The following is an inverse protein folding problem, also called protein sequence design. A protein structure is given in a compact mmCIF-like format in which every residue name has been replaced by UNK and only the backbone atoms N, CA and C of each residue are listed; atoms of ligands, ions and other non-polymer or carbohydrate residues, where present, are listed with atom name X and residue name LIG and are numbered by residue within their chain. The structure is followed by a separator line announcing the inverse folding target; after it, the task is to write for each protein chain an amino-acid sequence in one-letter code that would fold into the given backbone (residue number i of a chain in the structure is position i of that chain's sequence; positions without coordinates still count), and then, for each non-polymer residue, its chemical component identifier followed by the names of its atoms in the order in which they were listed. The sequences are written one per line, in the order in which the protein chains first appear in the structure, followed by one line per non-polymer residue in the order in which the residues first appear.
data_IF_602543761004
#
_entry.id   IF_602543761004
#
_cell.length_a   1.000
_cell.length_b   1.000
_cell.length_c   1.000
_cell.angle_alpha   90.00
_cell.angle_beta   90.00
_cell.angle_gamma   90.00
#
_symmetry.space_group_name_H-M   'P 1'
#
loop_
_entity.id
_entity.type
_entity.pdbx_description
1 polymer ?
#
# COMPACT_ATOMS: atom_id res chain seq x y z
N UNK A 1 -1.50 17.34 -12.29
CA UNK A 1 -1.65 15.93 -11.80
C UNK A 1 -0.96 15.72 -10.43
N UNK A 2 -1.58 15.02 -9.75
CA UNK A 2 -0.58 14.97 -8.20
C UNK A 2 0.00 13.73 -8.35
N UNK A 3 -0.01 13.75 -7.14
CA UNK A 3 0.92 12.09 -6.52
C UNK A 3 0.11 11.15 -5.32
N UNK A 4 0.23 10.08 -5.53
CA UNK A 4 -0.35 9.41 -4.31
C UNK A 4 -0.38 10.01 -2.83
N UNK A 5 1.19 10.43 -2.38
CA UNK A 5 1.86 10.97 -1.48
C UNK A 5 1.30 12.07 -1.18
N UNK A 6 0.45 13.50 -2.03
CA UNK A 6 -0.19 14.68 -1.83
C UNK A 6 -1.47 14.23 -0.91
N UNK A 7 -1.00 15.19 0.29
CA UNK A 7 -1.94 15.72 1.29
C UNK A 7 -3.42 15.56 0.87
N UNK A 8 -4.09 16.33 -0.15
CA UNK A 8 -5.51 16.57 -1.07
C UNK A 8 -5.96 15.29 -1.27
N UNK A 9 -4.74 14.56 -1.78
CA UNK A 9 -5.13 13.30 -2.65
C UNK A 9 -5.71 12.80 -1.26
N UNK A 10 -5.12 12.31 -0.09
CA UNK A 10 -4.94 11.71 1.15
C UNK A 10 -5.83 12.13 1.66
N UNK A 11 -6.84 13.45 1.96
CA UNK A 11 -7.42 13.55 2.48
C UNK A 11 -8.95 13.58 1.52
N UNK A 12 -9.18 13.56 0.44
CA UNK A 12 -10.56 13.24 0.01
C UNK A 12 -10.69 11.81 -0.10
N UNK A 13 -9.38 10.61 -0.23
CA UNK A 13 -9.39 9.18 0.31
C UNK A 13 -10.05 8.92 1.55
N UNK A 14 -9.57 9.67 2.42
CA UNK A 14 -10.10 9.36 3.65
C UNK A 14 -11.42 9.92 3.76
N UNK A 15 -11.69 11.17 3.37
CA UNK A 15 -13.62 11.36 3.17
C UNK A 15 -13.92 10.27 2.61
N UNK A 16 -13.83 9.59 1.49
CA UNK A 16 -14.31 8.99 0.84
C UNK A 16 -14.69 7.66 1.55
N UNK A 17 -13.78 7.24 2.71
CA UNK A 17 -14.08 6.18 3.34
C UNK A 17 -14.90 5.97 4.37
N UNK A 18 -15.41 7.28 4.69
CA UNK A 18 -16.43 7.18 5.65
C UNK A 18 -17.31 6.50 5.45
N UNK A 19 -18.01 7.06 3.90
CA UNK A 19 -19.29 6.65 4.12
C UNK A 19 -19.19 5.17 3.41
N UNK A 20 -18.20 4.66 3.17
CA UNK A 20 -18.19 3.24 3.04
C UNK A 20 -18.03 2.35 4.20
N UNK A 21 -17.46 2.71 5.24
CA UNK A 21 -17.44 2.41 6.50
C UNK A 21 -18.77 2.20 7.66
N UNK A 22 -19.52 3.45 7.77
CA UNK A 22 -20.70 3.86 7.91
C UNK A 22 -22.13 3.21 7.27
N UNK A 23 -21.91 2.44 6.01
CA UNK A 23 -22.14 1.23 5.97
C UNK A 23 -22.02 0.30 5.12
N UNK A 24 -20.86 -0.33 5.73
CA UNK A 24 -20.09 -1.27 5.63
C UNK A 24 -21.20 -3.08 6.29
N UNK A 25 -22.06 -2.80 7.31
CA UNK A 25 -22.72 -3.66 7.86
C UNK A 25 -23.90 -4.21 6.96
N UNK A 26 -24.61 -2.92 6.29
CA UNK A 26 -25.46 -2.36 5.85
C UNK A 26 -25.34 -3.49 4.35
N UNK A 27 -24.52 -3.12 3.67
CA UNK A 27 -23.97 -3.50 2.61
C UNK A 27 -23.53 -4.96 2.34
N UNK A 28 -24.04 -5.37 1.43
CA UNK A 28 -23.62 -6.85 1.03
C UNK A 28 -21.83 -6.76 0.63
N UNK A 29 -21.02 -7.86 1.16
CA UNK A 29 -19.75 -8.30 0.66
C UNK A 29 -19.31 -7.68 -0.61
N UNK A 30 -20.13 -7.38 -1.87
CA UNK A 30 -19.63 -7.40 -3.17
C UNK A 30 -20.08 -5.60 -3.36
N UNK A 31 -21.29 -5.18 -2.38
CA UNK A 31 -21.00 -3.53 -2.27
C UNK A 31 -20.13 -3.15 -1.80
N UNK A 32 -19.71 -3.84 -0.39
CA UNK A 32 -18.40 -3.17 0.21
C UNK A 32 -17.08 -3.21 -0.69
N UNK A 33 -16.84 -4.64 -2.03
CA UNK A 33 -15.54 -4.49 -2.78
C UNK A 33 -16.08 -3.60 -3.62
N UNK A 34 -17.34 -3.18 -4.23
CA UNK A 34 -17.11 -2.06 -5.54
C UNK A 34 -16.97 -0.68 -4.95
N UNK A 35 -17.64 -0.36 -3.57
CA UNK A 35 -17.00 0.63 -2.63
C UNK A 35 -15.49 0.93 -2.63
N UNK A 36 -14.86 0.01 -2.16
CA UNK A 36 -13.05 -0.06 -1.88
C UNK A 36 -12.70 0.30 -3.52
N UNK A 37 -13.15 -0.16 -4.30
CA UNK A 37 -12.39 -0.18 -6.03
C UNK A 37 -12.61 0.58 -6.35
N UNK A 38 -14.02 1.75 -6.02
CA UNK A 38 -14.52 2.89 -6.57
C UNK A 38 -13.78 3.79 -5.91
N UNK A 39 -13.30 3.76 -4.57
CA UNK A 39 -12.34 4.55 -3.78
C UNK A 39 -10.85 4.59 -4.10
N UNK A 40 -10.34 3.69 -4.36
CA UNK A 40 -9.18 3.50 -4.91
C UNK A 40 -9.01 4.01 -6.28
N UNK A 41 -9.61 3.71 -7.13
CA UNK A 41 -9.89 4.55 -8.68
C UNK A 41 -10.40 6.00 -8.47
N UNK A 42 -10.97 6.52 -7.66
CA UNK A 42 -11.17 7.95 -7.26
C UNK A 42 -9.62 8.77 -7.08
N UNK A 43 -8.66 8.02 -6.10
CA UNK A 43 -7.68 8.72 -5.65
C UNK A 43 -6.61 8.39 -6.86
N UNK A 44 -6.44 7.31 -7.60
CA UNK A 44 -5.70 7.15 -8.55
C UNK A 44 -5.80 8.15 -9.96
N UNK A 45 -6.99 8.25 -10.22
CA UNK A 45 -7.48 9.12 -11.07
C UNK A 45 -7.23 10.37 -10.65
N UNK A 46 -6.57 10.75 -9.90
CA UNK A 46 -6.06 12.22 -9.80
C UNK A 46 -4.40 12.49 -9.85
N UNK A 47 -4.00 11.18 -10.45
CA UNK A 47 -2.39 10.97 -10.57
C UNK A 47 -1.93 10.70 -12.23
N UNK A 48 -1.00 10.59 -12.26
CA UNK A 48 -0.32 10.25 -13.82
C UNK A 48 -0.46 8.94 -13.86
N UNK A 49 -0.84 7.87 -13.34
CA UNK A 49 -0.55 6.15 -13.48
C UNK A 49 -1.91 5.83 -14.38
N UNK A 50 -1.52 4.89 -15.09
CA UNK A 50 -2.88 4.09 -15.52
C UNK A 50 -3.79 3.52 -14.66
N UNK A 51 -4.81 3.15 -14.86
CA UNK A 51 -5.79 2.91 -13.96
C UNK A 51 -5.17 0.81 -13.66
N UNK A 52 -5.86 0.56 -12.48
CA UNK A 52 -5.59 -0.56 -12.15
C UNK A 52 -6.71 -1.33 -12.28
N UNK A 53 -6.51 -2.71 -12.85
CA UNK A 53 -7.18 -3.79 -12.76
C UNK A 53 -7.36 -4.24 -10.74
N UNK A 54 -8.62 -5.22 -10.51
CA UNK A 54 -8.70 -5.58 -9.48
C UNK A 54 -9.30 -6.76 -9.35
N UNK A 55 -9.11 -7.99 -8.46
CA UNK A 55 -9.53 -8.83 -8.18
C UNK A 55 -9.39 -9.13 -6.58
N UNK A 56 -10.05 -9.53 -6.36
CA UNK A 56 -10.92 -10.06 -4.84
C UNK A 56 -10.35 -11.91 -4.75
N UNK A 57 -9.23 -11.75 -3.33
CA UNK A 57 -8.81 -13.32 -3.31
C UNK A 57 -8.83 -13.58 -1.53
N UNK A 58 -8.37 -14.58 -1.52
CA UNK A 58 -7.98 -15.13 -0.37
C UNK A 58 -6.45 -15.46 -0.10
N UNK A 59 -5.71 -14.57 1.13
CA UNK A 59 -4.23 -14.92 1.17
C UNK A 59 -4.06 -15.11 2.50
N UNK A 60 -3.72 -16.41 2.14
CA UNK A 60 -2.74 -17.21 3.53
C UNK A 60 -2.07 -16.46 4.64
N UNK A 61 -1.18 -15.66 4.23
CA UNK A 61 -0.34 -14.72 5.10
C UNK A 61 -1.53 -14.02 5.82
N UNK A 62 -2.71 -13.58 5.80
CA UNK A 62 -3.58 -12.23 6.80
C UNK A 62 -2.71 -10.89 5.74
N UNK A 63 -2.22 -11.31 4.42
CA UNK A 63 -1.82 -9.29 4.07
C UNK A 63 -3.58 -9.31 3.36
N UNK A 64 -3.27 -7.52 3.55
CA UNK A 64 -4.67 -7.37 3.05
C UNK A 64 -5.01 -6.94 1.88
N UNK A 65 -3.75 -7.07 0.81
CA UNK A 65 -3.36 -7.17 -0.61
C UNK A 65 -2.00 -7.06 -1.45
N UNK A 66 -2.36 -7.26 -2.74
CA UNK A 66 -1.13 -7.04 -3.22
C UNK A 66 -1.18 -6.27 -4.48
N UNK A 67 0.03 -5.34 -5.00
CA UNK A 67 0.18 -5.20 -6.41
C UNK A 67 0.94 -6.08 -7.23
N UNK A 68 0.31 -6.75 -8.23
CA UNK A 68 0.57 -7.77 -9.10
C UNK A 68 1.20 -6.93 -10.58
N UNK A 69 2.50 -6.71 -10.77
CA UNK A 69 3.22 -5.69 -11.65
C UNK A 69 2.84 -6.46 -13.60
N UNK A 70 2.91 -7.10 -13.49
CA UNK A 70 2.72 -8.02 -14.78
C UNK A 70 0.97 -8.02 -15.28
N UNK A 71 0.25 -7.75 -14.28
CA UNK A 71 -0.96 -7.60 -14.48
C UNK A 71 -1.40 -6.58 -15.07
N UNK A 72 -0.77 -5.47 -13.82
CA UNK A 72 -1.17 -4.39 -13.60
C UNK A 72 -2.24 -3.91 -12.90
N UNK A 73 -2.51 -5.12 -11.78
CA UNK A 73 -3.08 -5.53 -10.94
C UNK A 73 -3.18 -5.49 -9.06
N UNK A 74 -4.44 -4.43 -8.44
CA UNK A 74 -4.37 -4.56 -7.32
C UNK A 74 -5.57 -5.71 -6.82
N UNK A 75 -4.48 -6.91 -5.90
CA UNK A 75 -5.74 -8.03 -5.65
C UNK A 75 -6.03 -7.77 -3.99
N UNK A 76 -7.22 -7.75 -3.55
CA UNK A 76 -7.49 -7.66 -2.28
C UNK A 76 -7.88 -8.31 -1.70
N UNK A 77 -7.63 -8.93 -0.25
CA UNK A 77 -7.75 -9.63 0.59
C UNK A 77 -9.58 -9.77 0.72
N UNK A 78 -9.79 -10.92 0.16
CA UNK A 78 -11.34 -11.09 0.42
C UNK A 78 -11.42 -11.57 1.81
N UNK A 79 -11.36 -12.01 2.62
CA UNK A 79 -11.04 -12.38 4.11
C UNK A 79 -11.91 -11.19 4.87
N UNK A 80 -11.36 -10.01 4.24
CA UNK A 80 -11.82 -8.60 4.95
C UNK A 80 -13.04 -8.24 4.48
N UNK A 81 -13.25 -7.86 2.93
CA UNK A 81 -14.04 -7.52 2.56
C UNK A 81 -15.56 -7.98 2.59
N UNK A 82 -15.43 -9.82 3.21
CA UNK A 82 -16.45 -10.68 3.09
C UNK A 82 -16.82 -10.15 4.45
N UNK A 83 -16.79 -10.01 5.70
CA UNK A 83 -16.69 -9.62 7.24
C UNK A 83 -17.96 -8.32 7.12
N UNK A 84 -19.42 -9.12 7.81
CA UNK A 84 -20.77 -8.62 7.98
C UNK A 84 -20.35 -7.47 9.15
N UNK A 85 -19.12 -7.53 10.17
CA UNK A 85 -18.69 -6.42 10.64
C UNK A 85 -17.13 -6.11 10.54
N UNK A 86 -16.48 -5.09 10.55
CA UNK A 86 -15.13 -4.80 10.10
C UNK A 86 -14.55 -3.37 11.66
N UNK A 87 -13.86 -4.40 12.38
CA UNK A 87 -13.38 -3.28 13.74
C UNK A 87 -12.45 -1.80 12.62
N UNK A 88 -12.90 -0.99 13.38
CA UNK A 88 -12.56 0.14 12.53
C UNK A 88 -11.22 0.31 12.27
N UNK A 89 -10.18 -0.15 12.86
CA UNK A 89 -8.96 -0.35 13.30
C UNK A 89 -8.30 -0.84 12.12
N UNK A 90 -9.68 -2.21 11.89
CA UNK A 90 -9.19 -3.29 10.70
C UNK A 90 -9.40 -2.38 9.38
N UNK A 91 -10.22 -1.72 9.23
CA UNK A 91 -11.12 -1.13 7.87
C UNK A 91 -9.86 -0.16 7.53
N UNK A 92 -9.38 0.79 8.78
CA UNK A 92 -8.44 1.35 8.63
C UNK A 92 -7.06 1.12 8.23
N UNK A 93 -6.58 -0.15 8.71
CA UNK A 93 -4.87 -0.81 8.20
C UNK A 93 -5.94 -1.45 6.60
N UNK A 94 -6.83 -1.63 6.37
CA UNK A 94 -7.09 -2.08 5.14
C UNK A 94 -7.22 -0.96 3.84
N UNK A 95 -7.63 -0.21 4.08
CA UNK A 95 -7.57 1.21 3.66
C UNK A 95 -5.89 1.36 3.36
N UNK A 96 -4.92 1.51 3.92
CA UNK A 96 -3.57 1.64 4.59
C UNK A 96 -3.00 1.06 3.41
N UNK A 97 -3.58 -0.16 3.45
CA UNK A 97 -2.85 -1.01 3.02
C UNK A 97 -2.52 -0.89 1.46
N UNK A 98 -4.17 -1.03 1.05
CA UNK A 98 -4.55 -1.32 -0.33
C UNK A 98 -4.00 -0.10 -0.67
N UNK A 99 -3.68 1.62 -0.51
CA UNK A 99 -3.09 2.88 -0.88
C UNK A 99 -1.41 2.43 -0.90
N UNK A 100 -0.69 1.56 0.39
CA UNK A 100 0.35 1.61 0.06
C UNK A 100 0.42 0.44 -1.51
N UNK A 101 -0.08 -0.66 -1.38
CA UNK A 101 0.50 -1.13 -3.10
C UNK A 101 -0.44 -0.39 -4.10
N UNK A 102 -0.95 0.53 -4.16
CA UNK A 102 -1.52 1.68 -4.95
C UNK A 102 -0.08 2.84 -5.17
N UNK A 103 0.72 2.62 -4.13
CA UNK A 103 1.68 3.38 -3.97
C UNK A 103 2.46 2.90 -5.17
N UNK A 104 3.48 1.71 -4.74
CA UNK A 104 4.08 0.80 -6.03
C UNK A 104 4.12 0.91 -7.40
N UNK A 105 2.35 1.01 -7.71
CA UNK A 105 2.21 1.50 -8.79
C UNK A 105 2.85 2.64 -9.53
N UNK A 106 2.74 4.06 -8.33
CA UNK A 106 2.97 4.78 -8.74
C UNK A 106 4.38 4.86 -8.69
N UNK A 107 5.57 4.46 -7.81
CA UNK A 107 6.57 4.24 -8.21
C UNK A 107 7.33 3.78 -9.57
N UNK A 108 6.59 2.29 -9.55
CA UNK A 108 7.00 1.22 -10.51
C UNK A 108 6.72 2.17 -12.03
N UNK A 109 5.56 3.02 -11.95
CA UNK A 109 5.27 4.16 -13.30
C UNK A 109 6.39 5.18 -13.81
N UNK A 110 6.88 5.96 -12.57
CA UNK A 110 7.67 6.64 -12.41
C UNK A 110 9.30 6.05 -12.74
N UNK A 111 9.42 4.95 -11.91
CA UNK A 111 10.57 4.31 -13.07
C UNK A 111 10.69 4.04 -14.05
N UNK A 112 9.88 3.87 -14.78
CA UNK A 112 9.57 3.62 -16.21
C UNK A 112 9.58 4.39 -17.14
N UNK A 113 9.35 5.44 -16.63
CA UNK A 113 9.83 6.87 -17.18
C UNK A 113 10.92 7.54 -17.00
N UNK A 114 11.31 7.09 -16.13
CA UNK A 114 13.09 7.50 -15.82
C UNK A 114 14.04 6.56 -16.83
N UNK A 115 13.69 5.35 -17.01
CA UNK A 115 14.07 4.74 -17.89
C UNK A 115 14.17 4.98 -19.06
N UNK A 116 12.51 5.33 -19.52
CA UNK A 116 12.27 6.05 -20.79
C UNK A 116 13.63 7.15 -21.22
N UNK A 117 13.11 7.95 -20.17
CA UNK A 117 14.08 9.21 -21.01
C UNK A 117 15.62 8.87 -20.58
N UNK A 118 16.28 7.71 -20.29
CA UNK A 118 17.51 7.40 -20.07
C UNK A 118 17.94 7.97 -18.81
N UNK A 119 17.70 8.35 -17.88
CA UNK A 119 17.75 8.94 -16.34
C UNK A 119 18.20 7.50 -16.01
N UNK A 120 17.73 6.73 -15.95
CA UNK A 120 17.95 5.27 -15.24
C UNK A 120 18.04 3.99 -16.42
N UNK A 121 19.22 3.32 -15.83
CA UNK A 121 19.73 2.43 -16.57
C UNK A 121 19.72 0.69 -16.31
N UNK A 122 19.07 0.21 -16.69
CA UNK A 122 18.84 -1.55 -15.98
C UNK A 122 20.56 -1.92 -16.27
N UNK A 123 19.81 -3.36 -14.98
CA UNK A 123 21.57 -3.42 -15.23
C UNK A 123 21.65 -5.18 -16.46
N UNK A 124 20.10 -5.22 -17.15
CA UNK A 124 20.54 -6.12 -18.39
C UNK A 124 20.10 -4.63 -19.67
N UNK A 125 20.79 -4.95 -20.55
CA UNK A 125 20.81 -4.36 -21.43
C UNK A 125 19.13 -4.76 -22.29
N UNK A 126 18.44 -3.52 -22.90
CA UNK A 126 16.99 -3.39 -23.77
C UNK A 126 17.33 -4.33 -24.84
N UNK A 127 17.21 -5.54 -25.08
CA UNK A 127 17.47 -6.36 -26.49
C UNK A 127 16.02 -7.11 -26.66
N UNK A 128 16.31 -7.61 -27.89
CA UNK A 128 14.83 -7.74 -28.20
C UNK A 128 14.50 -7.48 -29.60
N UNK A 129 13.36 -7.78 -29.97
CA UNK A 129 12.55 -7.16 -31.11
C UNK A 129 11.48 -6.54 -30.39
N UNK A 130 10.96 -5.38 -30.95
CA UNK A 130 9.95 -4.57 -30.21
C UNK A 130 10.20 -3.07 -30.42
N UNK A 131 8.85 -2.22 -29.61
CA UNK A 131 9.42 -1.27 -29.10
C UNK A 131 10.16 -0.90 -27.97
N UNK A 132 10.35 -0.04 -27.73
CA UNK A 132 11.18 0.71 -26.16
C UNK A 132 10.51 0.46 -25.04
N UNK A 133 8.89 0.59 -25.48
CA UNK A 133 8.58 0.32 -24.29
C UNK A 133 8.05 -0.79 -24.16
N UNK A 134 7.89 -1.87 -24.89
CA UNK A 134 7.65 -3.58 -24.85
C UNK A 134 9.29 -4.18 -24.13
N UNK A 135 10.35 -3.44 -24.99
CA UNK A 135 11.09 -4.08 -24.32
C UNK A 135 11.68 -3.33 -22.57
N UNK A 136 10.92 -2.58 -22.18
CA UNK A 136 11.36 -1.95 -20.46
C UNK A 136 10.52 -2.96 -20.13
N UNK A 137 8.78 -2.64 -20.66
CA UNK A 137 8.03 -3.79 -19.63
C UNK A 137 8.56 -5.09 -19.47
N UNK A 138 9.31 -5.78 -20.34
CA UNK A 138 9.63 -6.96 -20.48
C UNK A 138 11.01 -7.21 -18.96
N UNK A 139 11.69 -5.92 -19.32
CA UNK A 139 12.86 -5.62 -18.18
C UNK A 139 12.47 -5.43 -16.65
N UNK A 140 11.26 -4.92 -16.68
CA UNK A 140 10.64 -4.36 -15.18
C UNK A 140 9.86 -5.72 -14.46
N UNK A 141 10.31 -7.08 -15.52
CA UNK A 141 9.56 -8.03 -14.35
C UNK A 141 7.60 -8.38 -15.48
N UNK A 142 7.80 -7.99 -16.79
CA UNK A 142 6.45 -8.61 -17.87
C UNK A 142 5.49 -7.15 -17.06
N UNK A 143 6.09 -5.90 -16.74
CA UNK A 143 4.75 -5.32 -16.69
C UNK A 143 4.26 -5.00 -18.06
N UNK A 144 2.12 -4.57 -17.97
CA UNK A 144 1.95 -4.52 -19.55
C UNK A 144 2.85 -3.21 -20.30
N UNK A 145 2.91 -3.64 -21.72
CA UNK A 145 3.63 -2.83 -22.14
C UNK A 145 2.21 -1.19 -22.54
N UNK A 146 1.40 -1.07 -22.41
CA UNK A 146 0.66 -0.40 -22.25
C UNK A 146 0.73 1.04 -21.00
N UNK A 147 1.27 0.02 -19.92
CA UNK A 147 1.25 1.14 -18.64
C UNK A 147 2.81 1.76 -19.36
N UNK A 148 3.56 1.02 -19.25
CA UNK A 148 4.92 1.90 -20.01
C UNK A 148 4.89 2.80 -21.07
N UNK A 149 4.13 2.97 -21.76
CA UNK A 149 3.34 3.26 -23.30
C UNK A 149 2.73 4.63 -22.60
N UNK A 150 2.19 4.31 -21.62
CA UNK A 150 1.24 5.46 -20.71
C UNK A 150 1.75 6.77 -19.91
N UNK A 151 3.47 6.05 -19.21
CA UNK A 151 4.46 6.59 -18.80
C UNK A 151 5.05 6.88 -19.24
N UNK A 152 5.65 6.72 -20.86
CA UNK A 152 6.29 7.71 -21.98
C UNK A 152 5.59 8.91 -22.19
N UNK A 153 4.08 8.74 -22.93
CA UNK A 153 2.91 9.52 -22.91
C UNK A 153 2.97 10.50 -21.78
N UNK A 154 3.40 10.38 -20.57
CA UNK A 154 2.80 11.12 -19.38
C UNK A 154 4.15 12.50 -19.59
N UNK A 155 3.95 13.24 -20.36
CA UNK A 155 5.47 14.48 -20.07
C UNK A 155 4.96 15.47 -19.00
N UNK A 156 3.79 15.24 -18.18
CA UNK A 156 4.19 16.52 -17.02
C UNK A 156 4.59 15.90 -15.72
N UNK A 157 5.02 14.28 -15.89
CA UNK A 157 5.76 13.67 -14.71
C UNK A 157 7.16 14.07 -15.00
N UNK A 158 7.71 13.96 -16.09
CA UNK A 158 8.95 14.18 -15.92
C UNK A 158 9.72 14.95 -14.72
N UNK A 159 9.85 14.13 -13.85
CA UNK A 159 11.33 14.16 -12.70
C UNK A 159 11.76 15.55 -12.70
N UNK A 160 11.02 16.53 -11.94
CA UNK A 160 10.67 18.06 -12.68
C UNK A 160 11.77 18.41 -11.41
N UNK A 161 12.25 17.71 -10.84
CA UNK A 161 13.81 18.43 -9.50
C UNK A 161 14.45 17.13 -9.36
N UNK A 162 15.58 17.63 -8.76
CA UNK A 162 16.92 16.63 -8.44
C UNK A 162 16.26 16.05 -7.54
N UNK A 163 15.41 16.30 -6.49
CA UNK A 163 14.78 15.72 -5.26
C UNK A 163 14.14 15.00 -5.83
N UNK A 164 13.04 14.48 -6.53
CA UNK A 164 12.29 13.47 -6.98
C UNK A 164 13.66 12.33 -7.97
N UNK A 165 13.83 13.24 -8.87
CA UNK A 165 15.37 12.27 -9.38
C UNK A 165 16.08 11.38 -8.49
N UNK A 166 16.85 11.95 -7.50
CA UNK A 166 17.03 11.37 -6.39
C UNK A 166 16.09 10.20 -5.64
N UNK A 167 14.94 9.87 -5.22
CA UNK A 167 13.86 9.69 -4.71
C UNK A 167 14.00 8.23 -5.62
N UNK A 168 13.61 8.75 -7.07
CA UNK A 168 13.22 7.68 -7.84
C UNK A 168 14.00 6.67 -8.37
N UNK A 169 15.67 7.35 -8.33
CA UNK A 169 16.36 6.49 -8.34
C UNK A 169 16.61 5.55 -7.11
N UNK A 170 16.54 5.83 -6.28
CA UNK A 170 16.72 5.05 -4.93
C UNK A 170 15.85 3.75 -5.18
N UNK A 171 14.47 4.23 -5.41
CA UNK A 171 13.42 2.89 -5.89
C UNK A 171 13.79 2.42 -6.69
N UNK A 172 13.91 3.07 -7.85
CA UNK A 172 14.86 2.10 -8.93
C UNK A 172 16.11 1.21 -8.88
N UNK A 173 17.05 1.17 -7.82
CA UNK A 173 18.05 0.79 -7.45
C UNK A 173 17.66 -0.29 -6.56
N UNK A 174 16.78 0.02 -5.65
CA UNK A 174 16.46 -1.11 -4.83
C UNK A 174 15.74 -2.36 -5.53
N UNK A 175 14.60 -2.07 -6.72
CA UNK A 175 14.15 -2.86 -7.12
C UNK A 175 14.85 -3.33 -9.09
N UNK A 176 15.57 -2.63 -9.45
CA UNK A 176 15.99 -3.29 -10.76
C UNK A 176 17.14 -2.85 -11.14
N UNK A 177 18.11 -2.02 -10.30
CA UNK A 177 19.16 -1.18 -10.02
C UNK A 177 20.21 -2.44 -9.17
N UNK A 178 20.90 -1.08 -9.04
CA UNK A 178 22.08 -2.11 -8.21
C UNK A 178 22.07 -2.86 -6.87
N UNK A 179 20.66 -2.59 -6.58
CA UNK A 179 20.48 -3.00 -5.00
C UNK A 179 19.53 -4.34 -5.09
N UNK A 180 19.33 -4.76 -6.26
CA UNK A 180 18.21 -5.46 -6.78
C UNK A 180 18.84 -7.13 -5.68
N UNK A 181 20.09 -7.61 -5.82
CA UNK A 181 20.55 -8.46 -5.40
C UNK A 181 20.24 -8.46 -3.65
N UNK A 182 20.41 -7.08 -2.79
CA UNK A 182 20.09 -7.62 -1.69
C UNK A 182 18.67 -7.16 -1.25
N UNK A 183 17.62 -6.66 -2.07
CA UNK A 183 16.23 -7.03 -2.04
C UNK A 183 15.96 -8.24 -2.02
N UNK A 184 16.35 -8.87 -2.82
CA UNK A 184 16.59 -10.64 -2.97
C UNK A 184 16.66 -11.21 -1.64
N UNK A 185 17.81 -10.90 -1.47
CA UNK A 185 18.53 -11.87 0.06
C UNK A 185 16.89 -10.89 0.96
N UNK A 186 16.76 -9.79 1.43
CA UNK A 186 15.79 -9.30 2.42
C UNK A 186 14.39 -10.12 2.51
N UNK A 187 13.42 -10.43 1.33
CA UNK A 187 12.73 -11.37 0.77
C UNK A 187 12.82 -12.96 1.00
N UNK A 188 14.00 -13.29 1.02
CA UNK A 188 14.45 -14.52 1.55
C UNK A 188 14.44 -14.81 2.74
N UNK A 189 14.43 -13.73 4.02
CA UNK A 189 14.56 -14.01 5.23
C UNK A 189 13.30 -14.28 5.75
N UNK A 190 12.99 -15.20 6.61
CA UNK A 190 11.82 -15.86 7.33
C UNK A 190 11.13 -15.28 8.17
N UNK A 191 11.38 -14.23 8.93
CA UNK A 191 10.67 -13.51 9.07
C UNK A 191 10.35 -12.23 8.97
N UNK A 192 10.02 -11.79 7.53
CA UNK A 192 9.77 -10.63 6.80
C UNK A 192 8.53 -10.10 7.54
N UNK A 193 7.73 -10.84 7.99
CA UNK A 193 5.92 -11.14 8.20
C UNK A 193 5.79 -10.83 10.08
N UNK A 194 7.08 -10.88 10.55
CA UNK A 194 6.94 -10.17 11.89
C UNK A 194 7.01 -9.23 12.47
N UNK A 195 6.07 -8.95 12.86
CA UNK A 195 6.45 -7.46 13.75
C UNK A 195 7.78 -7.17 14.44
N UNK A 196 8.74 -6.05 13.40
CA UNK A 196 9.83 -5.70 14.39
C UNK A 196 11.21 -6.75 14.53
N UNK A 197 10.99 -7.72 13.79
CA UNK A 197 12.14 -9.03 13.74
C UNK A 197 13.46 -8.36 12.46
N UNK A 198 14.19 -9.38 12.70
CA UNK A 198 15.53 -8.49 11.44
C UNK A 198 15.05 -8.28 10.17
N UNK A 199 13.70 -9.36 9.46
CA UNK A 199 13.45 -9.35 8.24
C UNK A 199 12.60 -8.64 7.84
N UNK A 200 11.43 -8.15 9.22
CA UNK A 200 10.61 -6.99 9.17
C UNK A 200 11.17 -5.68 9.12
N UNK A 201 12.31 -5.64 9.67
CA UNK A 201 12.98 -4.17 9.60
C UNK A 201 13.61 -4.25 8.52
N UNK A 202 14.35 -5.18 7.86
CA UNK A 202 15.19 -4.58 6.82
C UNK A 202 14.29 -4.57 5.39
N UNK A 203 13.18 -5.48 5.22
CA UNK A 203 11.68 -5.21 4.43
C UNK A 203 11.66 -3.57 4.92
N UNK A 204 10.90 -3.14 5.44
CA UNK A 204 10.26 -2.02 5.54
C UNK A 204 11.66 -1.13 5.86
N UNK A 205 12.95 -0.80 5.45
CA UNK A 205 13.76 0.29 5.21
C UNK A 205 14.16 0.11 3.77
N UNK A 206 13.59 -0.92 2.88
CA UNK A 206 14.14 -0.83 1.61
C UNK A 206 13.21 0.50 0.77
N UNK A 207 13.93 1.22 0.08
CA UNK A 207 13.65 2.80 -0.17
C UNK A 207 12.42 2.91 -1.05
N UNK A 208 11.84 1.53 -1.67
CA UNK A 208 10.25 1.92 -1.87
C UNK A 208 9.51 2.01 -1.10
N UNK A 209 9.58 0.80 -0.11
CA UNK A 209 9.06 0.18 1.27
C UNK A 209 8.59 1.54 2.46
N UNK A 210 9.95 2.32 2.93
CA UNK A 210 9.96 3.30 3.00
C UNK A 210 8.68 4.40 2.72
N UNK A 211 8.97 4.46 1.45
CA UNK A 211 8.18 5.44 1.27
C UNK A 211 6.83 5.06 1.04
N UNK A 212 6.23 4.06 0.45
CA UNK A 212 5.29 3.40 0.84
C UNK A 212 4.86 3.03 2.29
N UNK A 213 5.58 2.63 3.08
CA UNK A 213 4.89 3.00 4.48
C UNK A 213 4.36 3.84 5.14
N UNK A 214 5.70 5.34 4.61
CA UNK A 214 4.83 6.84 4.93
C UNK A 214 3.72 6.86 4.54
N UNK A 215 3.53 6.82 3.35
CA UNK A 215 2.24 7.12 2.87
C UNK A 215 1.23 6.27 3.74
N UNK A 216 1.45 4.69 3.67
CA UNK A 216 0.57 4.11 4.54
C UNK A 216 -0.36 4.98 6.03
N UNK A 217 0.91 5.36 6.80
CA UNK A 217 0.56 5.36 7.82
C UNK A 217 0.03 7.19 7.82
N UNK A 218 0.22 7.98 6.59
CA UNK A 218 -0.97 8.97 6.46
C UNK A 218 -2.35 8.52 6.27
N UNK A 219 -2.35 8.06 5.42
CA UNK A 219 -3.57 7.23 5.07
C UNK A 219 -4.01 6.54 6.22
N UNK A 220 -3.84 5.96 6.95
CA UNK A 220 -4.11 5.35 8.16
C UNK A 220 -4.46 6.52 8.85
N UNK A 221 -3.94 7.42 9.37
CA UNK A 221 -4.26 8.53 10.19
C UNK A 221 -5.40 9.31 9.84
N UNK A 222 -5.48 9.83 8.77
CA UNK A 222 -6.64 10.44 7.89
C UNK A 222 -7.75 10.09 7.60
N UNK A 223 -7.90 8.04 8.03
CA UNK A 223 -9.02 7.44 7.60
C UNK A 223 -9.57 7.26 9.31
N UNK A 224 -8.72 7.06 10.03
CA UNK A 224 -9.07 7.24 11.35
C UNK A 224 -9.60 8.11 11.96
N UNK A 225 -9.63 9.43 11.69
CA UNK A 225 -10.18 10.56 12.17
C UNK A 225 -11.26 10.87 11.66
N UNK A 226 -11.49 10.21 10.21
CA UNK A 226 -12.81 9.93 9.33
C UNK A 226 -13.72 9.00 10.44
N UNK A 227 -13.02 7.92 11.10
CA UNK A 227 -14.40 6.97 11.32
C UNK A 227 -14.28 7.06 12.32
N UNK A 228 -13.36 7.29 13.25
CA UNK A 228 -13.18 6.43 14.98
C UNK A 228 -14.69 7.65 15.65
N UNK A 229 -15.61 8.36 15.30
CA UNK A 229 -16.80 8.41 16.03
C UNK A 229 -18.09 7.94 14.61
N UNK A 230 -17.72 6.53 14.46
CA UNK A 230 -18.52 6.11 13.38
C UNK A 230 -18.77 4.73 14.33
N UNK A 231 -19.46 4.13 15.06
CA UNK A 231 -20.40 3.13 16.14
C UNK A 231 -20.72 1.67 15.04
N UNK A 232 -20.25 0.85 14.74
CA UNK A 232 -20.62 -0.83 14.37
C UNK A 232 -20.92 -1.46 15.42
N UNK A 233 -22.47 -2.14 15.27
CA UNK A 233 -23.10 -2.95 16.12
C UNK A 233 -22.38 -4.34 15.98
N UNK A 234 -21.58 -4.50 16.99
CA UNK A 234 -20.50 -5.81 16.84
C UNK A 234 -21.98 -6.73 17.39
N UNK A 235 -22.61 -7.88 16.62
CA UNK A 235 -23.46 -8.57 17.04
C UNK A 235 -22.35 -10.40 17.39
N UNK A 236 -22.09 -10.47 18.79
CA UNK A 236 -21.18 -11.55 19.28
C UNK A 236 -21.77 -13.50 18.54
N UNK A 237 -23.03 -13.07 18.43
CA UNK A 237 -23.33 -14.64 17.79
C UNK A 237 -24.27 -14.57 16.76
N UNK A 238 -24.07 -15.57 15.76
CA UNK A 238 -25.62 -15.32 15.02
C UNK A 238 -26.89 -15.22 15.55
N UNK A 239 -27.13 -14.11 16.00
CA UNK A 239 -28.37 -13.62 16.46
C UNK A 239 -29.72 -13.95 15.03
N UNK A 240 -30.40 -14.46 15.32
CA UNK A 240 -31.61 -14.17 14.41
C UNK A 240 -32.49 -12.46 14.13
N UNK A 241 -32.50 -12.17 13.26
CA UNK A 241 -32.48 -10.24 12.70
C UNK A 241 -33.93 -10.13 13.69
N UNK A 242 -34.56 -11.14 14.00
CA UNK A 242 -36.03 -10.92 14.73
C UNK A 242 -35.53 -10.38 16.10
N UNK A 243 -34.19 -11.07 16.45
CA UNK A 243 -34.05 -10.63 17.75
C UNK A 243 -33.08 -9.31 17.97
N UNK A 244 -32.47 -8.68 16.89
CA UNK A 244 -31.75 -7.31 16.80
C UNK A 244 -32.91 -6.19 16.69
N UNK A 245 -34.05 -6.19 16.52
CA UNK A 245 -35.27 -5.05 16.18
C UNK A 245 -35.46 -4.93 17.66
N UNK A 246 -36.07 -5.72 18.86
CA UNK A 246 -35.74 -5.72 19.81
C UNK A 246 -35.32 -4.81 20.88
N UNK A 247 -33.53 -4.69 20.42
CA UNK A 247 -32.97 -3.69 21.04
C UNK A 247 -32.89 -2.25 20.95
N UNK A 248 -33.39 -2.01 20.09
CA UNK A 248 -33.13 -0.75 19.68
C UNK A 248 -33.99 0.14 20.22
N UNK A 249 -35.03 -0.15 20.92
CA UNK A 249 -36.24 0.88 21.33
C UNK A 249 -35.99 0.10 23.10
N UNK A 250 -35.51 0.47 23.75
CA UNK A 250 -35.80 0.92 25.07
C UNK A 250 -34.72 1.93 25.49
N UNK A 251 -34.84 3.23 25.10
CA UNK A 251 -34.03 4.25 26.04
C UNK A 251 -34.34 4.20 27.98
N UNK A 252 -33.65 4.23 28.23
CA UNK A 252 -33.66 4.19 29.84
C UNK A 252 -34.80 5.23 30.26
N UNK A 253 -35.19 4.78 31.55
CA UNK A 253 -36.65 5.88 32.09
C UNK A 253 -35.71 6.40 32.45
N UNK A 254 -35.84 7.74 32.34
CA UNK A 254 -35.49 9.00 33.06
C UNK A 254 -35.35 9.33 34.81
N UNK A 255 -33.95 8.86 34.82
CA UNK A 255 -33.37 8.77 36.15
C UNK A 255 -33.05 10.13 37.06
N UNK A 256 -34.36 10.05 37.76
CA UNK A 256 -34.31 11.88 38.61
C UNK A 256 -33.08 11.40 39.55
N UNK A 257 -31.71 11.53 39.38
CA UNK A 257 -30.81 10.99 40.65
C UNK A 257 -29.84 11.39 40.58
N UNK A 258 -28.91 12.09 41.35
CA UNK A 258 -27.44 12.91 41.59
C UNK A 258 -26.67 12.72 40.92
N UNK A 259 -26.24 13.06 39.90
CA UNK A 259 -24.55 12.90 38.57
C UNK A 259 -23.59 12.46 39.24
N UNK A 260 -23.77 11.11 38.57
CA UNK A 260 -22.01 10.49 38.48
C UNK A 260 -20.99 11.18 38.06
N UNK A 261 -20.12 11.26 39.00
CA UNK A 261 -18.76 11.52 38.51
C UNK A 261 -18.44 10.63 37.34
N UNK A 262 -17.82 11.20 36.06
CA UNK A 262 -17.46 10.14 35.23
C UNK A 262 -15.74 10.32 35.40
N UNK A 263 -15.20 8.83 35.77
CA UNK A 263 -13.48 8.98 35.54
C UNK A 263 -13.14 8.47 34.41
N UNK A 264 -12.81 9.42 33.55
CA UNK A 264 -12.01 9.48 32.29
C UNK A 264 -11.01 8.68 32.35
N UNK A 265 -11.33 7.02 31.92
CA UNK A 265 -10.16 5.97 31.86
C UNK A 265 -9.86 6.09 30.66
N UNK A 266 -8.38 6.96 30.57
CA UNK A 266 -7.46 7.21 29.56
C UNK A 266 -7.02 6.20 28.69
N UNK A 267 -7.11 5.86 27.54
CA UNK A 267 -6.23 4.61 26.54
C UNK A 267 -4.66 4.67 26.03
N UNK A 268 -4.67 3.58 26.99
CA UNK A 268 -2.95 3.26 27.17
C UNK A 268 -2.48 2.74 25.85
N UNK A 269 -3.38 2.45 25.09
CA UNK A 269 -3.40 1.05 23.63
C UNK A 269 -2.99 1.66 22.59
N UNK A 270 -2.76 2.68 22.21
CA UNK A 270 -2.74 2.93 20.54
C UNK A 270 -1.05 3.56 20.49
N UNK A 271 -0.52 4.17 21.40
CA UNK A 271 1.01 5.09 21.76
C UNK A 271 2.24 3.91 20.96
N UNK A 272 2.50 2.35 21.26
CA UNK A 272 3.04 1.45 20.90
C UNK A 272 3.16 1.14 19.63
N UNK A 273 3.04 1.02 18.90
CA UNK A 273 2.60 0.99 17.12
C UNK A 273 3.15 2.30 16.48
N UNK A 274 2.85 3.04 16.98
CA UNK A 274 3.52 5.06 16.37
C UNK A 274 4.93 5.18 16.95
N UNK A 275 5.65 4.73 18.15
CA UNK A 275 6.69 4.82 18.92
C UNK A 275 8.15 4.05 17.98
N UNK A 276 7.44 3.48 17.02
CA UNK A 276 8.44 2.37 15.87
C UNK A 276 9.15 3.20 15.05
N UNK A 277 8.51 4.33 14.40
CA UNK A 277 8.56 4.93 12.97
C UNK A 277 9.32 5.68 13.53
N UNK A 278 9.44 6.35 14.10
CA UNK A 278 10.08 8.31 14.32
C UNK A 278 11.60 8.39 14.43
N UNK A 279 12.58 7.34 13.87
CA UNK A 279 13.95 7.58 13.52
C UNK A 279 14.39 7.34 12.15
N UNK A 280 14.47 8.18 11.55
CA UNK A 280 15.16 8.03 10.21
C UNK A 280 16.58 7.42 10.20
N UNK A 281 17.21 6.38 9.97
CA UNK A 281 18.30 6.16 9.34
C UNK A 281 19.38 7.12 9.04
N UNK A 282 20.52 8.08 9.51
CA UNK A 282 20.68 8.57 8.95
C UNK A 282 22.06 7.74 7.90
N UNK A 283 22.00 8.11 6.24
CA UNK A 283 22.51 6.90 5.77
C UNK A 283 24.09 7.33 6.10
N UNK A 284 24.85 6.36 5.91
CA UNK A 284 26.54 6.63 5.46
C UNK A 284 26.71 7.08 5.01
N UNK A 285 27.77 8.23 4.20
CA UNK A 285 28.40 8.90 3.75
C UNK A 285 29.32 8.29 2.58
N UNK A 286 29.21 8.49 1.21
CA UNK A 286 29.52 7.65 0.08
C UNK A 286 30.80 7.26 -0.10
N UNK A 287 31.87 7.38 1.18
CA UNK A 287 33.36 7.28 0.92
C UNK A 287 33.53 6.09 1.66
N UNK A 288 34.14 4.89 0.61
CA UNK A 288 35.05 4.39 1.22
C UNK A 288 34.87 2.36 0.71
N UNK A 289 34.93 2.18 -0.29
CA UNK A 289 35.11 0.48 -0.19
C UNK A 289 35.46 0.34 -2.02
N UNK A 290 37.27 0.19 -2.09
CA UNK A 290 36.99 -0.22 -3.24
C UNK A 290 37.01 -1.47 -3.92
N UNK A 291 36.91 -2.09 -4.74
CA UNK A 291 36.27 -3.27 -5.17
C UNK A 291 37.52 -4.39 -5.16
N UNK A 292 37.72 -5.81 -4.25
CA UNK A 292 38.02 -6.79 -4.88
C UNK A 292 37.39 -7.69 -6.08
N UNK A 293 38.05 -8.13 -6.77
CA UNK A 293 37.51 -9.06 -8.15
C UNK A 293 37.49 -10.26 -7.67
N UNK A 294 36.68 -10.73 -7.33
CA UNK A 294 36.47 -12.49 -7.80
C UNK A 294 35.99 -13.13 -8.90
N UNK A 295 35.86 -13.57 -9.98
CA UNK A 295 35.15 -14.12 -10.72
C UNK A 295 34.92 -15.96 -10.11
N UNK A 296 33.61 -15.83 -10.38
CA UNK A 296 33.31 -16.99 -10.84
C UNK A 296 31.94 -17.66 -10.91
N UNK A 297 30.78 -17.99 -11.81
CA UNK A 297 30.08 -18.90 -12.46
C UNK A 297 28.71 -17.93 -11.87
N UNK A 298 28.22 -18.06 -13.26
CA UNK A 298 26.68 -17.65 -12.96
C UNK A 298 25.79 -19.06 -13.52
N UNK A 299 25.20 -19.32 -12.79
CA UNK A 299 23.90 -20.47 -12.67
C UNK A 299 22.84 -19.74 -12.95
N UNK A 300 21.64 -19.90 -13.68
CA UNK A 300 20.67 -19.22 -14.20
C UNK A 300 19.59 -19.61 -12.55
N UNK A 301 18.69 -18.78 -12.28
CA UNK A 301 17.78 -18.85 -11.47
C UNK A 301 16.92 -17.74 -12.28
N UNK A 302 16.22 -18.06 -13.48
CA UNK A 302 14.95 -17.28 -13.91
C UNK A 302 13.77 -18.21 -13.30
N UNK A 303 13.21 -18.28 -12.79
CA UNK A 303 12.14 -18.62 -12.21
C UNK A 303 10.92 -17.96 -10.90
N UNK A 304 11.38 -16.68 -9.70
CA UNK A 304 11.11 -16.56 -8.76
C UNK A 304 9.97 -15.26 -9.20
N UNK A 305 9.63 -15.09 -10.19
CA UNK A 305 8.13 -14.12 -10.41
C UNK A 305 6.93 -15.04 -11.23
N UNK A 306 6.73 -15.51 -10.70
CA UNK A 306 5.28 -16.38 -11.07
C UNK A 306 4.94 -17.42 -9.70
N UNK A 307 4.63 -16.31 -8.74
CA UNK A 307 3.47 -17.16 -7.98
C UNK A 307 2.77 -15.83 -6.73
#
# INVERSE_FOLDING_TARGET
MGTLSDAEIIADFAKGARPIYENWQKNTPIANQNAIVNLLRAAVRNTPITSYSYSFRDFANGSGGQLTSEHWRLEINRTYTNQHALPAYLFQWLCGILYHEARHGEQWFCCAQGIHEGDLVLTTPLSGTGTKSQQIAAAMGNMPANVVTDAENTSSYRLKTGAEKTTIAAWFNSVWGTQAGHRNTVYGMGDLFTPGSAGNLAYTSLPEEVDAYAVQAAVEAAVGAEINTVVQIVVAEKTPVATLKTQVVSGPPAVTGPKPVITTGATQGASQLAASFSSAPTLPSADAVKPAVSRNTVASLASLFSK
#
